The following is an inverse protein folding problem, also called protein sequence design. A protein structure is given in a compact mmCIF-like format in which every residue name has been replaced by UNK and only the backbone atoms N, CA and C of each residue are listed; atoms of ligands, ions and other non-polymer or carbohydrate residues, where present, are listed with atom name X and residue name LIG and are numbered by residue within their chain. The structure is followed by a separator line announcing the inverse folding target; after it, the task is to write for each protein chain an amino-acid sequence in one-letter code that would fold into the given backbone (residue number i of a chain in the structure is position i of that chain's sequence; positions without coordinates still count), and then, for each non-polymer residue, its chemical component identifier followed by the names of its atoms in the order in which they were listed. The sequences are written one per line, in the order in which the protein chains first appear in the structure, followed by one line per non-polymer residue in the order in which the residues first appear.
data_IF_390158155611
#
_entry.id   IF_390158155611
#
_cell.length_a   1.000
_cell.length_b   1.000
_cell.length_c   1.000
_cell.angle_alpha   90.00
_cell.angle_beta   90.00
_cell.angle_gamma   90.00
#
_symmetry.space_group_name_H-M   'P 1'
#
loop_
_entity.id
_entity.type
_entity.pdbx_description
1 polymer ?
#
# COMPACT_ATOMS: atom_id res chain seq x y z
N UNK A 1 51.07 -3.21 -66.17
CA UNK A 1 49.26 -2.91 -66.34
C UNK A 1 48.63 -4.02 -64.51
N UNK A 2 49.40 -3.43 -63.58
CA UNK A 2 49.43 -3.91 -62.10
C UNK A 2 49.11 -3.74 -61.67
N UNK A 3 48.99 -1.89 -61.19
CA UNK A 3 49.06 -0.93 -60.64
C UNK A 3 47.15 -0.37 -60.61
N UNK A 4 46.13 -0.41 -61.33
CA UNK A 4 45.12 -0.69 -61.42
C UNK A 4 43.90 -0.88 -60.83
N UNK A 5 44.26 -2.48 -60.52
CA UNK A 5 43.68 -3.27 -59.61
C UNK A 5 43.15 -2.98 -57.71
N UNK A 6 44.81 -2.11 -57.51
CA UNK A 6 44.27 -2.00 -56.13
C UNK A 6 43.60 -0.44 -55.68
N UNK A 7 43.41 0.42 -56.35
CA UNK A 7 42.51 1.28 -56.42
C UNK A 7 40.77 1.27 -55.87
N UNK A 8 40.53 0.13 -56.45
CA UNK A 8 39.20 0.33 -56.20
C UNK A 8 39.20 -0.61 -54.68
N UNK A 9 40.26 -1.84 -54.86
CA UNK A 9 39.65 -2.69 -53.59
C UNK A 9 40.51 -1.46 -52.57
N UNK A 10 41.16 -0.80 -52.33
CA UNK A 10 41.62 0.53 -51.43
C UNK A 10 40.70 0.69 -51.23
N UNK A 11 39.78 1.65 -51.92
CA UNK A 11 38.44 2.29 -52.25
C UNK A 11 37.48 1.36 -50.97
N UNK A 12 36.94 0.08 -50.84
CA UNK A 12 35.96 -0.72 -50.45
C UNK A 12 36.60 -0.68 -49.19
N UNK A 13 38.39 -1.28 -49.16
CA UNK A 13 39.24 -0.95 -48.01
C UNK A 13 38.38 -0.12 -46.52
N UNK A 14 38.65 1.20 -47.44
CA UNK A 14 38.38 2.46 -46.73
C UNK A 14 36.97 2.59 -46.52
N UNK A 15 36.16 2.03 -47.36
CA UNK A 15 34.84 2.63 -46.95
C UNK A 15 34.45 1.77 -46.00
N UNK A 16 34.55 0.37 -45.52
CA UNK A 16 34.28 -0.86 -44.87
C UNK A 16 34.97 -0.20 -43.16
N UNK A 17 36.21 -0.17 -43.48
CA UNK A 17 36.84 0.75 -42.02
C UNK A 17 36.21 2.15 -41.31
N UNK A 18 35.55 2.33 -42.56
CA UNK A 18 34.92 3.81 -42.05
C UNK A 18 33.55 3.45 -41.55
N UNK A 19 32.84 2.59 -42.02
CA UNK A 19 31.78 2.18 -41.51
C UNK A 19 31.81 1.44 -40.38
N UNK A 20 32.67 0.34 -40.31
CA UNK A 20 33.05 0.11 -38.47
C UNK A 20 33.67 0.80 -37.88
N UNK A 21 33.92 1.65 -38.06
CA UNK A 21 34.20 2.75 -37.17
C UNK A 21 33.15 4.03 -36.60
N UNK A 22 32.61 3.98 -37.68
CA UNK A 22 31.45 4.87 -37.23
C UNK A 22 30.41 3.80 -36.33
N UNK A 23 30.26 2.65 -36.78
CA UNK A 23 29.50 1.79 -35.65
C UNK A 23 29.85 1.62 -34.48
N UNK A 24 30.93 1.34 -34.45
CA UNK A 24 31.96 1.44 -33.01
C UNK A 24 31.75 2.81 -32.35
N UNK A 25 31.96 3.89 -32.94
CA UNK A 25 31.71 4.97 -32.00
C UNK A 25 30.04 5.62 -31.54
N UNK A 26 29.10 5.14 -32.34
CA UNK A 26 27.66 5.06 -31.87
C UNK A 26 27.39 3.83 -30.62
N UNK A 27 27.73 2.58 -31.39
CA UNK A 27 27.85 1.73 -29.63
C UNK A 27 28.28 2.12 -28.72
N UNK A 28 29.50 2.81 -28.70
CA UNK A 28 30.15 3.40 -27.72
C UNK A 28 30.00 4.72 -26.74
N UNK A 29 28.88 5.35 -27.87
CA UNK A 29 28.34 6.47 -27.25
C UNK A 29 27.19 6.09 -26.51
N UNK A 30 26.15 5.32 -27.28
CA UNK A 30 25.63 4.64 -26.89
C UNK A 30 25.30 3.63 -24.92
N UNK A 31 26.20 3.00 -24.74
CA UNK A 31 26.91 2.23 -23.79
C UNK A 31 27.18 3.39 -22.70
N UNK A 32 27.96 4.23 -22.65
CA UNK A 32 28.42 5.25 -22.15
C UNK A 32 27.11 6.00 -21.76
N UNK A 33 26.20 6.80 -22.23
CA UNK A 33 25.08 7.08 -22.00
C UNK A 33 24.44 6.49 -21.43
N UNK A 34 24.10 4.87 -21.46
CA UNK A 34 23.43 4.07 -20.62
C UNK A 34 24.37 4.07 -19.36
N UNK A 35 25.61 4.12 -19.53
CA UNK A 35 26.19 3.86 -18.12
C UNK A 35 25.88 5.23 -16.88
N UNK A 36 25.64 6.05 -17.75
CA UNK A 36 25.63 7.79 -17.03
C UNK A 36 24.52 7.74 -16.51
N UNK A 37 23.51 7.28 -16.84
CA UNK A 37 21.78 7.11 -16.74
C UNK A 37 21.29 6.48 -15.65
N UNK A 38 21.85 5.09 -15.58
CA UNK A 38 21.28 3.99 -14.22
C UNK A 38 21.92 4.87 -12.88
N UNK A 39 22.82 4.97 -12.89
CA UNK A 39 23.07 5.54 -11.29
C UNK A 39 22.04 6.40 -10.86
N UNK A 40 21.71 7.84 -12.16
CA UNK A 40 20.62 8.75 -11.78
C UNK A 40 19.62 7.79 -11.08
N UNK A 41 19.03 7.38 -12.41
CA UNK A 41 17.65 6.14 -12.38
C UNK A 41 17.48 5.56 -10.90
N UNK A 42 18.29 4.88 -10.59
CA UNK A 42 18.57 3.99 -9.78
C UNK A 42 18.55 4.90 -7.98
N UNK A 43 19.30 6.24 -7.84
CA UNK A 43 19.04 6.76 -7.11
C UNK A 43 17.83 7.54 -6.64
N UNK A 44 17.30 7.64 -7.79
CA UNK A 44 16.10 8.14 -7.96
C UNK A 44 14.47 7.17 -7.48
N UNK A 45 15.06 5.90 -8.06
CA UNK A 45 14.22 4.99 -7.58
C UNK A 45 14.30 4.13 -6.04
N UNK A 46 15.76 4.33 -6.06
CA UNK A 46 15.66 4.01 -3.91
C UNK A 46 15.24 5.39 -3.40
N UNK A 47 15.63 6.55 -3.45
CA UNK A 47 14.43 7.75 -2.87
C UNK A 47 13.07 7.82 -3.02
N UNK A 48 12.57 7.52 -4.11
CA UNK A 48 11.39 7.41 -4.09
C UNK A 48 10.54 6.36 -3.05
N UNK A 49 11.47 4.61 -3.23
CA UNK A 49 11.41 3.88 -2.59
C UNK A 49 11.60 3.76 -0.94
N UNK A 50 12.60 4.80 -0.29
CA UNK A 50 12.54 5.52 1.12
C UNK A 50 11.39 6.17 1.42
N UNK A 51 10.93 7.36 0.23
CA UNK A 51 9.87 7.89 0.89
C UNK A 51 8.68 7.30 0.92
N UNK A 52 8.35 6.48 0.11
CA UNK A 52 7.09 5.99 0.34
C UNK A 52 6.60 5.50 1.20
N UNK A 53 7.87 4.65 2.38
CA UNK A 53 7.53 3.60 2.99
C UNK A 53 8.11 4.26 4.38
N UNK A 54 8.20 5.63 4.11
CA UNK A 54 9.05 6.38 5.68
C UNK A 54 7.49 6.66 6.48
N UNK A 55 7.94 6.71 7.92
CA UNK A 55 6.57 7.02 8.77
C UNK A 55 6.15 7.68 8.55
N UNK A 56 5.99 8.91 7.90
CA UNK A 56 5.16 9.80 7.53
C UNK A 56 4.48 10.09 6.16
N UNK A 57 4.79 9.20 5.40
CA UNK A 57 4.13 9.02 4.02
C UNK A 57 2.59 8.59 4.52
N UNK A 58 2.13 9.31 3.19
CA UNK A 58 0.38 8.79 3.24
C UNK A 58 -0.45 7.74 2.83
N UNK A 59 0.91 7.09 2.49
CA UNK A 59 0.74 5.69 2.28
C UNK A 59 0.76 4.65 3.37
N UNK A 60 1.56 4.71 4.24
CA UNK A 60 1.77 4.15 5.56
C UNK A 60 1.56 4.38 6.98
N UNK A 61 0.66 3.39 7.41
CA UNK A 61 -0.25 3.40 8.58
C UNK A 61 1.69 3.59 10.20
N UNK A 62 2.33 3.08 9.31
CA UNK A 62 3.94 2.76 9.92
C UNK A 62 4.87 2.76 9.10
N UNK A 63 5.65 3.63 9.57
CA UNK A 63 7.56 2.80 8.57
C UNK A 63 7.54 1.59 8.15
N UNK A 64 7.38 1.33 6.68
CA UNK A 64 7.45 0.11 5.92
C UNK A 64 6.39 -0.64 6.03
N UNK A 65 5.27 -0.38 6.61
CA UNK A 65 3.82 -1.05 6.71
C UNK A 65 2.52 -0.18 5.94
N UNK A 66 2.49 -0.54 4.15
CA UNK A 66 1.80 0.29 3.51
C UNK A 66 0.29 0.01 4.33
N UNK A 67 -0.55 0.99 3.78
CA UNK A 67 -1.96 1.07 4.11
C UNK A 67 -2.81 0.63 2.68
N UNK A 68 -3.12 -0.45 2.48
CA UNK A 68 -3.93 -0.97 1.11
C UNK A 68 -4.84 0.06 0.56
N UNK A 69 -5.86 0.47 1.39
CA UNK A 69 -6.62 1.35 1.11
C UNK A 69 -6.17 2.66 0.46
N UNK A 70 -5.47 2.90 0.96
CA UNK A 70 -4.63 4.29 1.07
C UNK A 70 -3.64 4.03 -0.58
N UNK A 71 -3.32 3.32 -1.00
CA UNK A 71 -2.63 2.95 -2.28
C UNK A 71 -3.45 3.08 -3.54
N UNK A 72 -4.79 3.28 -3.44
CA UNK A 72 -5.75 3.77 -4.24
C UNK A 72 -5.88 5.07 -4.86
N UNK A 73 -5.23 5.94 -3.63
CA UNK A 73 -5.11 7.59 -3.86
C UNK A 73 -3.56 8.00 -4.18
N UNK A 74 -2.92 6.92 -4.80
CA UNK A 74 -2.02 7.61 -5.13
C UNK A 74 -1.80 8.03 -6.84
N UNK A 75 -1.57 8.87 -7.63
CA UNK A 75 -1.77 9.18 -8.59
C UNK A 75 0.11 9.59 -9.53
N UNK A 76 -0.12 9.63 -10.97
CA UNK A 76 0.99 10.18 -11.40
C UNK A 76 1.19 11.87 -10.55
N UNK A 77 0.53 12.39 -10.56
CA UNK A 77 1.04 14.00 -10.59
C UNK A 77 1.85 13.64 -8.69
N UNK A 78 0.92 12.86 -7.91
CA UNK A 78 2.19 12.66 -6.38
C UNK A 78 3.52 12.14 -6.44
N UNK A 79 3.54 11.14 -7.45
CA UNK A 79 5.15 11.08 -7.64
C UNK A 79 6.11 12.13 -7.88
N UNK A 80 5.49 13.17 -8.98
CA UNK A 80 6.62 14.05 -9.16
C UNK A 80 6.31 15.22 -8.30
N UNK A 81 5.59 15.39 -7.73
CA UNK A 81 5.21 16.68 -6.72
C UNK A 81 5.91 16.37 -4.99
N UNK A 82 5.61 15.03 -4.62
CA UNK A 82 5.76 14.58 -3.51
C UNK A 82 7.05 13.75 -3.05
N UNK A 83 7.40 12.88 -4.90
CA UNK A 83 8.43 11.92 -4.50
C UNK A 83 9.50 11.96 -5.31
N UNK A 84 9.47 13.08 -5.49
CA UNK A 84 10.54 13.60 -6.54
C UNK A 84 11.01 12.72 -7.74
N UNK A 85 9.94 12.27 -8.79
CA UNK A 85 10.28 12.07 -9.87
C UNK A 85 10.49 13.19 -10.33
N UNK A 86 11.95 13.47 -11.70
CA UNK A 86 11.76 13.99 -12.54
C UNK A 86 10.26 14.47 -13.63
N UNK A 87 10.26 15.12 -13.70
CA UNK A 87 8.88 15.47 -14.83
C UNK A 87 9.70 14.64 -16.82
N UNK A 88 11.02 14.75 -16.88
CA UNK A 88 11.00 14.17 -17.90
C UNK A 88 11.37 12.42 -17.88
N UNK A 89 11.45 11.84 -16.48
CA UNK A 89 11.55 10.25 -16.31
C UNK A 89 10.15 9.74 -16.09
N UNK A 90 9.97 8.56 -16.50
CA UNK A 90 9.17 8.03 -16.37
C UNK A 90 9.31 7.13 -15.17
N UNK A 91 8.18 6.86 -14.68
CA UNK A 91 8.28 6.09 -12.93
C UNK A 91 7.24 4.85 -13.33
N UNK A 92 7.28 3.57 -12.72
CA UNK A 92 6.27 2.78 -12.54
C UNK A 92 6.30 2.29 -10.93
N UNK A 93 5.25 1.85 -10.31
CA UNK A 93 5.44 1.57 -9.16
C UNK A 93 4.60 0.16 -8.82
N UNK A 94 4.79 -1.02 -8.44
CA UNK A 94 4.03 -1.97 -8.34
C UNK A 94 4.38 -2.19 -6.80
N UNK A 95 3.19 -3.43 -6.13
CA UNK A 95 3.30 -4.28 -5.27
C UNK A 95 2.56 -5.45 -5.73
N UNK A 96 3.29 -6.52 -5.39
CA UNK A 96 3.61 -7.68 -5.88
C UNK A 96 3.20 -8.30 -7.11
N UNK A 97 3.30 -7.39 -7.86
CA UNK A 97 3.54 -7.26 -9.33
C UNK A 97 2.47 -6.47 -10.03
N UNK A 98 1.68 -5.82 -9.33
CA UNK A 98 0.40 -5.29 -9.65
C UNK A 98 0.66 -3.57 -9.64
N UNK A 99 0.85 -2.91 -10.62
CA UNK A 99 0.75 -1.54 -11.01
C UNK A 99 0.00 -0.83 -10.11
N UNK A 100 0.49 -0.14 -8.81
CA UNK A 100 -0.25 1.03 -8.24
C UNK A 100 -0.76 2.44 -9.10
N UNK A 101 0.57 2.75 -9.28
CA UNK A 101 0.76 3.73 -10.04
C UNK A 101 1.79 3.69 -11.27
N UNK A 102 1.83 4.61 -12.41
CA UNK A 102 2.50 4.99 -13.45
C UNK A 102 2.53 6.51 -13.88
N UNK A 103 3.40 6.96 -14.11
CA UNK A 103 3.78 8.28 -15.25
C UNK A 103 4.68 8.12 -16.45
N UNK A 104 4.52 8.46 -17.25
CA UNK A 104 5.30 8.29 -18.79
C UNK A 104 4.96 6.44 -19.25
N UNK A 105 6.11 6.18 -20.55
CA UNK A 105 6.01 5.25 -20.67
C UNK A 105 7.55 4.36 -20.29
N UNK A 106 7.20 3.67 -19.06
CA UNK A 106 8.57 2.67 -19.21
C UNK A 106 9.08 1.73 -19.85
N UNK A 107 9.71 1.62 -20.71
CA UNK A 107 10.10 0.74 -21.74
C UNK A 107 11.84 0.01 -21.38
N UNK A 108 12.15 0.64 -20.01
CA UNK A 108 13.42 -0.01 -19.65
C UNK A 108 13.84 0.28 -18.19
N UNK A 109 14.68 1.08 -17.74
CA UNK A 109 15.17 2.02 -16.25
C UNK A 109 15.54 0.95 -15.26
N UNK A 110 15.58 1.74 -14.18
CA UNK A 110 16.39 0.81 -13.26
C UNK A 110 15.21 0.35 -12.46
N UNK A 111 15.10 -0.78 -11.53
CA UNK A 111 14.26 -1.25 -10.77
C UNK A 111 14.89 -1.38 -9.13
N UNK A 112 14.19 -1.17 -8.42
CA UNK A 112 14.54 -1.49 -6.67
C UNK A 112 12.87 -1.95 -6.02
N UNK A 113 13.49 -3.45 -5.87
CA UNK A 113 12.83 -4.17 -4.88
C UNK A 113 12.89 -4.02 -3.50
N UNK A 114 11.98 -4.30 -2.92
CA UNK A 114 11.84 -3.88 -1.55
C UNK A 114 10.59 -4.46 -0.40
N UNK A 115 11.49 -5.70 0.64
CA UNK A 115 9.87 -5.98 1.31
C UNK A 115 9.46 -5.19 2.27
N UNK A 116 8.08 -5.17 2.01
CA UNK A 116 6.92 -4.50 2.79
C UNK A 116 6.12 -5.07 3.54
N UNK A 117 5.48 -4.81 4.51
CA UNK A 117 4.20 -5.43 5.12
C UNK A 117 2.83 -4.40 4.54
N UNK A 118 1.91 -5.15 4.13
CA UNK A 118 0.64 -4.75 3.55
C UNK A 118 -0.05 -5.10 4.90
N UNK A 119 -0.86 -3.65 5.05
CA UNK A 119 -2.01 -3.74 6.17
C UNK A 119 -3.17 -3.69 5.36
N UNK A 120 -4.46 -4.16 5.91
CA UNK A 120 -5.82 -4.55 4.83
C UNK A 120 -6.51 -4.51 6.27
N UNK A 121 -7.82 -3.80 5.78
CA UNK A 121 -9.20 -4.47 7.00
C UNK A 121 -9.89 -4.30 5.82
N UNK A 122 -10.47 -5.42 7.17
CA UNK A 122 -11.83 -5.98 6.34
C UNK A 122 -13.05 -5.72 7.31
N UNK A 123 -14.27 -5.25 6.75
CA UNK A 123 -15.75 -5.11 7.82
C UNK A 123 -16.20 -6.61 8.03
N UNK A 124 -16.18 -7.03 9.48
CA UNK A 124 -17.05 -7.83 9.91
C UNK A 124 -17.80 -7.16 10.62
N UNK A 125 -19.44 -7.43 10.49
CA UNK A 125 -20.19 -7.83 10.99
C UNK A 125 -21.19 -9.12 11.74
N UNK A 126 -20.85 -8.99 12.85
CA UNK A 126 -21.64 -10.42 14.09
C UNK A 126 -22.76 -9.82 15.03
N UNK A 127 -23.61 -10.83 14.51
CA UNK A 127 -25.23 -10.63 15.82
C UNK A 127 -24.42 -11.46 16.73
N UNK A 128 -24.34 -11.20 18.16
CA UNK A 128 -23.75 -12.20 19.35
C UNK A 128 -24.67 -13.38 19.85
N UNK A 129 -24.41 -14.05 19.77
CA UNK A 129 -25.79 -15.33 20.14
C UNK A 129 -25.70 -15.03 21.93
N UNK A 130 -26.45 -14.89 22.96
CA UNK A 130 -26.53 -14.45 24.23
C UNK A 130 -27.39 -15.49 24.82
N UNK A 131 -26.38 -16.46 25.00
CA UNK A 131 -27.06 -18.01 25.45
C UNK A 131 -27.25 -17.97 27.38
N UNK A 132 -26.19 -17.38 28.36
CA UNK A 132 -26.40 -17.20 29.40
C UNK A 132 -25.48 -16.13 30.06
N UNK A 133 -24.45 -15.37 29.13
CA UNK A 133 -23.60 -14.18 29.28
C UNK A 133 -24.09 -13.03 28.54
N UNK A 134 -24.19 -12.11 28.87
CA UNK A 134 -24.02 -11.03 27.71
C UNK A 134 -22.95 -10.47 27.16
N UNK A 135 -22.20 -11.27 26.76
CA UNK A 135 -20.95 -10.93 26.59
C UNK A 135 -20.48 -11.64 25.41
N UNK A 136 -19.42 -10.66 24.47
CA UNK A 136 -18.81 -11.11 22.93
C UNK A 136 -17.52 -10.65 23.26
N UNK A 137 -16.96 -11.67 22.78
CA UNK A 137 -15.13 -11.13 22.13
C UNK A 137 -15.07 -10.72 20.93
N UNK A 138 -14.26 -9.82 20.70
CA UNK A 138 -13.94 -9.26 19.61
C UNK A 138 -12.03 -9.50 19.71
N UNK A 139 -11.32 -10.05 18.64
CA UNK A 139 -10.66 -10.86 18.27
C UNK A 139 -9.54 -9.45 18.26
N UNK A 140 -8.15 -9.38 18.97
CA UNK A 140 -7.28 -7.89 18.28
C UNK A 140 -6.97 -7.89 17.31
N UNK A 141 -6.47 -6.15 17.07
CA UNK A 141 -5.97 -5.56 15.96
C UNK A 141 -7.45 -5.48 15.70
N UNK A 142 -8.57 -4.70 16.18
CA UNK A 142 -9.77 -4.36 16.16
C UNK A 142 -9.10 -3.08 16.93
N UNK A 143 -9.49 -1.68 16.14
CA UNK A 143 -8.79 -0.68 17.06
C UNK A 143 -10.43 0.22 16.79
N UNK A 144 -11.05 0.09 16.12
CA UNK A 144 -12.80 0.16 16.14
C UNK A 144 -13.92 -0.82 16.39
N UNK A 145 -14.72 -0.43 16.34
CA UNK A 145 -16.00 -1.10 16.26
C UNK A 145 -17.92 0.06 16.33
N UNK A 146 -18.34 -0.53 15.44
CA UNK A 146 -19.44 0.53 15.63
C UNK A 146 -20.81 -0.39 16.04
N UNK A 147 -21.20 -0.35 17.20
CA UNK A 147 -22.51 -1.27 18.10
C UNK A 147 -23.78 -0.39 17.78
N UNK A 148 -25.01 -1.30 16.95
CA UNK A 148 -25.94 -0.95 16.65
C UNK A 148 -26.70 -1.84 17.51
N UNK A 149 -27.69 -1.24 18.48
CA UNK A 149 -28.78 -1.69 19.88
C UNK A 149 -29.94 -1.02 19.45
N UNK A 150 -30.84 -1.99 18.88
CA UNK A 150 -32.26 -1.74 18.97
C UNK A 150 -32.76 -2.93 19.96
N UNK A 151 -32.85 -2.69 21.40
CA UNK A 151 -33.30 -3.51 22.44
C UNK A 151 -34.86 -3.52 22.43
N UNK A 152 -35.59 -4.48 22.76
CA UNK A 152 -37.48 -4.91 22.62
C UNK A 152 -37.53 -3.69 23.73
N UNK A 153 -39.13 -3.39 23.89
CA UNK A 153 -39.77 -2.17 24.66
C UNK A 153 -39.52 -2.84 26.27
N UNK A 154 -39.53 -3.99 26.61
CA UNK A 154 -39.45 -4.78 27.27
C UNK A 154 -37.69 -4.64 28.14
N UNK A 155 -36.73 -4.32 27.17
CA UNK A 155 -35.77 -4.26 27.50
C UNK A 155 -34.49 -2.79 27.50
N UNK A 156 -33.77 -2.70 28.66
CA UNK A 156 -33.29 -1.73 28.90
C UNK A 156 -31.66 -1.75 29.00
N UNK A 157 -30.86 -1.42 28.32
CA UNK A 157 -29.18 -1.75 28.18
C UNK A 157 -28.66 -0.25 28.27
N UNK A 158 -28.20 -0.48 29.71
CA UNK A 158 -27.88 0.82 30.90
C UNK A 158 -26.67 0.53 30.22
N UNK A 159 -25.30 -0.12 30.17
CA UNK A 159 -24.27 0.37 30.43
C UNK A 159 -23.47 -1.18 28.93
N UNK A 160 -22.70 -0.69 28.61
CA UNK A 160 -21.60 -1.64 27.75
C UNK A 160 -19.83 -1.50 28.28
N UNK A 161 -19.24 -2.15 28.38
CA UNK A 161 -18.01 -2.28 29.48
C UNK A 161 -17.12 -2.84 28.21
N UNK A 162 -16.09 -2.46 27.90
CA UNK A 162 -14.50 -3.13 27.56
C UNK A 162 -14.28 -4.10 28.08
N UNK A 163 -13.97 -5.04 28.46
CA UNK A 163 -13.28 -5.59 29.59
C UNK A 163 -13.44 -4.99 31.22
N UNK A 164 -13.11 -4.16 31.93
CA UNK A 164 -13.10 -3.18 33.18
C UNK A 164 -13.69 -1.95 32.72
N UNK A 165 -13.52 -1.84 31.43
CA UNK A 165 -14.11 -0.13 30.75
C UNK A 165 -15.01 -0.04 30.64
N UNK A 166 -15.90 1.12 31.59
CA UNK A 166 -17.40 1.47 30.23
C UNK A 166 -16.76 2.26 29.63
N UNK A 167 -17.59 1.82 28.60
CA UNK A 167 -17.29 2.21 26.96
C UNK A 167 -19.08 3.62 27.06
N UNK A 168 -20.02 2.75 27.16
CA UNK A 168 -21.31 3.55 27.01
C UNK A 168 -21.80 3.47 28.36
N UNK A 169 -22.73 4.36 28.96
CA UNK A 169 -23.32 4.34 29.97
C UNK A 169 -24.86 5.82 29.39
N UNK A 170 -25.66 4.99 29.95
CA UNK A 170 -26.98 5.59 30.21
C UNK A 170 -28.17 4.66 30.93
N UNK A 171 -28.50 5.30 31.98
CA UNK A 171 -29.26 4.83 33.09
C UNK A 171 -31.11 4.75 32.19
N UNK A 172 -30.93 5.86 31.14
CA UNK A 172 -32.71 5.53 30.38
C UNK A 172 -32.97 4.61 29.02
N UNK A 173 -31.39 3.88 28.73
CA UNK A 173 -31.14 3.08 28.04
C UNK A 173 -30.35 3.53 27.15
N UNK A 174 -29.48 2.78 26.62
CA UNK A 174 -28.50 2.92 25.26
C UNK A 174 -29.78 1.94 23.83
N UNK A 175 -30.05 2.83 22.57
CA UNK A 175 -30.58 2.69 21.44
C UNK A 175 -30.15 3.31 20.39
N UNK A 176 -29.62 2.67 19.32
CA UNK A 176 -28.87 3.75 18.09
C UNK A 176 -27.71 3.11 17.88
N UNK A 177 -27.14 3.67 17.37
CA UNK A 177 -25.91 3.43 16.87
C UNK A 177 -24.55 4.48 17.58
N UNK A 178 -23.78 3.38 17.75
CA UNK A 178 -21.99 3.69 19.18
C UNK A 178 -21.47 3.50 17.98
N UNK A 179 -20.35 4.61 18.04
CA UNK A 179 -18.87 3.78 17.71
C UNK A 179 -17.59 3.51 19.22
N UNK A 180 -16.87 2.67 19.02
CA UNK A 180 -16.74 2.29 19.98
C UNK A 180 -14.55 2.30 19.79
N UNK A 181 -14.37 2.87 19.98
CA UNK A 181 -12.49 2.99 20.13
C UNK A 181 -12.43 1.84 21.24
N UNK A 182 -11.45 0.51 20.60
CA UNK A 182 -10.84 -0.58 21.18
C UNK A 182 -9.56 -0.53 21.35
N UNK A 183 -9.10 -1.12 22.17
CA UNK A 183 -7.51 -1.54 22.11
C UNK A 183 -7.27 -2.59 21.36
N UNK A 184 -6.30 -1.95 19.58
CA UNK A 184 -5.74 -3.08 18.73
C UNK A 184 -4.84 -3.88 19.20
N UNK A 185 -4.07 -4.23 20.30
CA UNK A 185 -3.13 -5.00 21.10
C UNK A 185 -3.77 -6.17 21.64
N UNK A 186 -5.17 -6.00 22.28
CA UNK A 186 -5.65 -7.15 22.90
C UNK A 186 -7.26 -7.69 22.30
N UNK A 187 -7.46 -8.37 23.03
CA UNK A 187 -8.51 -9.16 22.62
C UNK A 187 -9.73 -7.88 23.28
N UNK A 188 -10.78 -8.03 23.09
CA UNK A 188 -11.56 -6.74 23.88
C UNK A 188 -12.73 -7.97 24.32
N UNK A 189 -13.43 -8.24 25.21
CA UNK A 189 -14.48 -8.83 25.96
C UNK A 189 -15.86 -7.58 26.00
N UNK A 190 -17.08 -7.71 25.14
CA UNK A 190 -17.48 -6.73 25.35
C UNK A 190 -18.69 -7.56 26.03
N UNK A 191 -19.01 -6.39 27.36
CA UNK A 191 -20.23 -6.94 28.21
C UNK A 191 -21.53 -5.84 28.31
N UNK A 192 -22.51 -6.25 28.22
CA UNK A 192 -24.05 -5.39 28.24
C UNK A 192 -24.70 -5.82 29.54
N UNK A 193 -24.93 -4.71 29.92
CA UNK A 193 -25.22 -4.31 31.12
C UNK A 193 -26.64 -4.20 30.82
N UNK A 194 -28.20 -5.25 30.71
CA UNK A 194 -29.56 -4.82 30.59
C UNK A 194 -30.00 -5.33 31.62
N UNK A 195 -30.92 -4.47 31.68
CA UNK A 195 -32.32 -5.40 32.50
C UNK A 195 -33.64 -5.77 31.27
N UNK A 196 -34.10 -6.66 31.49
CA UNK A 196 -34.97 -7.71 30.43
C UNK A 196 -34.40 -8.45 29.76
N UNK A 197 -34.86 -9.14 28.91
CA UNK A 197 -34.11 -10.05 27.69
C UNK A 197 -33.38 -9.50 26.98
N UNK A 198 -32.21 -9.62 26.66
CA UNK A 198 -31.46 -9.19 25.36
C UNK A 198 -30.84 -10.28 24.32
N UNK A 199 -31.03 -10.18 23.41
CA UNK A 199 -31.12 -11.53 22.51
C UNK A 199 -29.84 -10.78 21.10
N UNK A 200 -29.46 -11.80 20.83
CA UNK A 200 -28.04 -11.17 19.65
C UNK A 200 -29.31 -10.54 18.69
N UNK A 201 -30.13 -10.62 17.86
CA UNK A 201 -31.05 -9.69 16.85
C UNK A 201 -30.70 -8.52 17.07
N UNK A 202 -30.75 -7.72 18.64
CA UNK A 202 -31.20 -6.41 18.82
C UNK A 202 -29.54 -5.79 19.41
N UNK A 203 -28.62 -6.89 19.08
CA UNK A 203 -27.52 -6.23 18.82
C UNK A 203 -26.19 -6.41 17.55
N UNK A 204 -26.26 -5.31 17.25
CA UNK A 204 -24.96 -5.71 16.17
C UNK A 204 -24.11 -5.33 16.05
N UNK A 205 -22.58 -5.73 15.82
CA UNK A 205 -20.88 -5.19 16.33
C UNK A 205 -20.59 -5.35 14.52
N UNK A 206 -20.29 -4.12 14.07
CA UNK A 206 -19.88 -4.27 12.71
C UNK A 206 -18.01 -3.55 13.37
N UNK A 207 -17.01 -4.73 12.78
CA UNK A 207 -15.38 -4.60 13.39
C UNK A 207 -14.54 -4.45 12.20
N UNK A 208 -13.31 -3.82 12.38
CA UNK A 208 -12.65 -3.77 11.53
C UNK A 208 -10.75 -4.42 11.47
N UNK A 209 -11.22 -5.63 11.69
CA UNK A 209 -9.59 -6.86 12.44
C UNK A 209 -8.76 -6.09 10.88
N UNK A 210 -7.31 -5.48 11.10
CA UNK A 210 -6.41 -5.55 10.22
C UNK A 210 -5.90 -6.71 10.60
N UNK A 211 -5.62 -7.22 9.27
CA UNK A 211 -4.11 -8.52 8.77
C UNK A 211 -3.52 -7.74 8.10
N UNK A 212 -2.13 -8.30 8.11
CA UNK A 212 -0.56 -8.20 7.69
C UNK A 212 0.03 -9.19 6.67
N UNK A 213 0.26 -8.72 5.88
CA UNK A 213 0.98 -9.95 4.87
C UNK A 213 2.42 -8.88 4.48
N UNK A 214 3.39 -9.51 4.20
CA UNK A 214 4.48 -9.49 2.99
C UNK A 214 4.17 -9.13 1.79
N UNK A 215 4.64 -8.23 1.05
CA UNK A 215 4.67 -7.83 -0.04
C UNK A 215 6.25 -7.37 -0.62
N UNK A 216 5.78 -7.31 -2.30
CA UNK A 216 7.31 -7.13 -2.46
C UNK A 216 6.83 -5.56 -2.86
N UNK A 217 7.49 -4.32 -3.31
CA UNK A 217 7.33 -2.97 -3.08
C UNK A 217 8.92 -3.07 -4.87
N UNK A 218 8.02 -2.79 -5.89
CA UNK A 218 9.10 -2.32 -6.73
C UNK A 218 8.82 -0.81 -7.30
N UNK A 219 9.78 -0.32 -7.46
CA UNK A 219 10.25 0.81 -8.04
C UNK A 219 10.85 1.05 -9.45
N UNK A 220 10.18 1.43 -10.07
CA UNK A 220 10.91 1.05 -11.71
C UNK A 220 11.35 2.47 -12.14
N UNK A 221 12.16 3.38 -11.86
CA UNK A 221 12.37 4.56 -13.31
C UNK A 221 13.37 4.70 -14.06
N UNK A 222 12.76 4.88 -15.16
CA UNK A 222 13.61 4.82 -16.47
C UNK A 222 13.38 6.74 -17.14
N UNK A 223 14.82 7.11 -17.48
CA UNK A 223 14.91 8.44 -17.68
C UNK A 223 15.83 9.10 -18.66
#
# INVERSE_FOLDING_TARGET
MRGQIDLPALGIALLLLTVTLVIGITTANGALAGAERSPIERTTAVGVSDQIVSADAPLTVRRNVLDMDATGGLDSDALQDRYGVPSDAAARIRLDGEVIVSTGTVDGGTTVERIVLVESREERTISPAFERTRTVTLPRRSAEATLSLSPPANTTVRTVRADDHVLLANESGLSGTFDLSLSPLETTQLRFEALGPLEGEHVQITYYPSDTRKAILEVTVDG
#
